data_IF_176273927608
#
_entry.id   IF_176273927608
#
_cell.length_a   1.000
_cell.length_b   1.000
_cell.length_c   1.000
_cell.angle_alpha   90.00
_cell.angle_beta   90.00
_cell.angle_gamma   90.00
#
_symmetry.space_group_name_H-M   'P 1'
#
loop_
_entity.id
_entity.type
_entity.pdbx_description
1 polymer ?
#
# COMPACT_ATOMS: atom_id res chain seq x y z
N UNK A 1 21.39 -1.31 17.55
CA UNK A 1 20.95 -1.23 17.37
C UNK A 1 20.56 -1.50 16.32
N UNK A 2 19.77 -1.54 16.04
CA UNK A 2 19.45 -2.21 15.33
C UNK A 2 19.51 -1.92 14.34
N UNK A 3 19.18 -2.22 13.62
CA UNK A 3 19.00 -1.96 12.68
C UNK A 3 18.55 -2.93 11.93
N UNK A 4 18.31 -3.18 10.86
CA UNK A 4 17.91 -3.67 10.44
C UNK A 4 16.82 -3.46 9.09
N UNK A 5 16.89 -4.10 8.12
CA UNK A 5 15.76 -3.78 7.02
C UNK A 5 15.04 -2.68 7.59
N UNK A 6 14.16 -2.58 8.73
CA UNK A 6 13.90 -1.19 9.44
C UNK A 6 14.27 -0.09 9.45
N UNK A 7 15.55 0.14 9.18
CA UNK A 7 16.10 1.23 9.57
C UNK A 7 15.69 2.24 8.33
N UNK A 8 14.56 2.03 7.59
CA UNK A 8 14.01 2.97 7.05
C UNK A 8 13.68 4.59 7.45
N UNK A 9 14.26 5.15 6.65
CA UNK A 9 14.54 6.68 7.27
C UNK A 9 12.69 7.52 6.88
N UNK A 10 12.00 6.93 7.75
CA UNK A 10 10.87 7.63 7.93
C UNK A 10 10.59 8.62 7.99
N UNK A 11 11.23 9.40 8.44
CA UNK A 11 11.24 10.94 8.82
C UNK A 11 11.64 11.48 7.06
N UNK A 12 12.91 11.04 6.36
CA UNK A 12 12.87 11.64 4.76
C UNK A 12 11.88 11.01 3.92
N UNK A 13 11.46 10.21 4.27
CA UNK A 13 9.97 9.25 3.14
C UNK A 13 8.62 10.20 3.63
N UNK A 14 8.64 10.15 4.57
CA UNK A 14 7.05 11.05 5.37
C UNK A 14 7.11 11.92 5.86
N UNK A 15 8.17 12.55 6.51
CA UNK A 15 8.30 13.88 6.95
C UNK A 15 7.67 15.07 6.80
N UNK A 16 7.91 14.90 5.24
CA UNK A 16 7.12 16.26 4.81
C UNK A 16 5.29 16.48 4.61
N UNK A 17 5.14 15.32 4.99
CA UNK A 17 3.82 15.76 4.94
C UNK A 17 3.36 16.36 6.63
N UNK A 18 3.90 16.48 7.29
CA UNK A 18 3.73 16.87 8.39
C UNK A 18 3.92 18.37 8.48
N UNK A 19 4.21 18.99 6.90
CA UNK A 19 4.15 20.39 6.66
C UNK A 19 2.69 20.74 6.00
N UNK A 20 2.34 19.84 5.24
CA UNK A 20 0.60 20.07 4.66
C UNK A 20 -0.12 19.16 5.95
N UNK A 21 -0.01 18.45 6.69
CA UNK A 21 -1.26 18.07 7.88
C UNK A 21 -1.03 18.82 9.42
N UNK A 22 0.41 19.34 9.65
CA UNK A 22 0.76 19.44 11.07
C UNK A 22 0.93 18.58 11.70
N UNK A 23 1.64 18.50 12.92
CA UNK A 23 2.47 17.56 13.84
C UNK A 23 0.92 16.27 14.16
N UNK A 24 -0.15 17.08 14.76
CA UNK A 24 -1.03 16.22 14.88
C UNK A 24 -2.08 15.53 13.73
N UNK A 25 -1.98 15.64 12.49
CA UNK A 25 -2.66 15.71 11.59
C UNK A 25 -1.65 14.27 10.91
N UNK A 26 -0.36 14.60 11.47
CA UNK A 26 0.45 13.90 10.38
C UNK A 26 0.89 12.42 11.41
N UNK A 27 0.51 12.79 12.73
CA UNK A 27 0.47 11.59 13.85
C UNK A 27 -0.75 10.86 13.46
N UNK A 28 -1.84 11.11 13.01
CA UNK A 28 -2.94 10.50 13.09
C UNK A 28 -3.23 9.97 11.61
N UNK A 29 -2.04 9.96 10.42
CA UNK A 29 -2.21 9.55 9.03
C UNK A 29 -1.00 8.22 9.33
N UNK A 30 0.61 8.91 10.09
CA UNK A 30 0.99 7.49 10.68
C UNK A 30 0.35 6.52 11.39
N UNK A 31 -0.49 6.67 11.98
CA UNK A 31 -1.10 5.51 12.95
C UNK A 31 -2.40 5.05 12.30
N UNK A 32 -2.62 5.04 10.92
CA UNK A 32 -3.96 5.05 10.52
C UNK A 32 -3.93 3.34 10.10
N UNK A 33 -5.03 3.04 10.44
CA UNK A 33 -5.09 1.39 9.80
C UNK A 33 -6.83 1.89 8.86
N UNK A 34 -6.46 1.24 7.75
CA UNK A 34 -7.46 1.35 6.70
C UNK A 34 -7.77 0.18 6.15
N UNK A 35 -8.61 0.10 5.57
CA UNK A 35 -8.87 -1.47 4.78
C UNK A 35 -9.60 -0.56 3.64
N UNK A 36 -8.80 -1.55 2.03
CA UNK A 36 -9.35 -1.08 0.81
C UNK A 36 -9.83 -2.37 0.48
N UNK A 37 -11.35 -2.32 0.26
CA UNK A 37 -12.27 -3.30 -0.41
C UNK A 37 -12.12 -2.89 -2.29
N UNK A 38 -11.73 -3.80 -2.85
CA UNK A 38 -11.68 -3.59 -3.74
C UNK A 38 -9.95 -2.97 -4.64
N UNK A 39 -9.02 -3.82 -5.13
CA UNK A 39 -7.69 -2.94 -4.95
C UNK A 39 -8.04 -3.10 -7.53
N UNK A 40 -8.45 -2.53 -7.59
CA UNK A 40 -8.80 -2.54 -9.74
C UNK A 40 -8.18 -1.14 -9.63
N UNK A 41 -8.81 -0.71 -10.24
CA UNK A 41 -8.73 0.89 -11.12
C UNK A 41 -8.30 2.27 -10.22
N UNK A 42 -9.28 1.93 -9.53
CA UNK A 42 -9.32 2.93 -8.26
C UNK A 42 -9.03 2.75 -6.75
N UNK A 43 -9.46 1.62 -6.51
CA UNK A 43 -8.79 0.86 -5.55
C UNK A 43 -6.81 0.65 -5.27
N UNK A 44 -6.31 0.42 -6.66
CA UNK A 44 -4.76 -0.09 -6.35
C UNK A 44 -4.27 1.45 -6.36
N UNK A 45 -5.03 2.02 -6.87
CA UNK A 45 -3.87 3.67 -6.92
C UNK A 45 -4.52 4.58 -5.24
N UNK A 46 -5.09 4.04 -4.55
CA UNK A 46 -5.71 4.35 -3.27
C UNK A 46 -4.81 3.44 -2.00
N UNK A 47 -4.81 2.44 -2.64
CA UNK A 47 -3.63 2.15 -1.51
C UNK A 47 -2.19 2.40 -1.83
N UNK A 48 -1.94 2.43 -2.86
CA UNK A 48 -0.54 2.88 -3.34
C UNK A 48 -0.01 4.24 -2.06
N UNK A 49 -1.19 5.03 -2.61
CA UNK A 49 -1.21 6.72 -2.13
C UNK A 49 -1.42 6.58 -0.33
N UNK A 50 -1.94 5.78 -0.01
CA UNK A 50 -2.11 5.49 1.69
C UNK A 50 -0.96 4.70 1.84
N UNK A 51 0.16 3.83 1.58
CA UNK A 51 0.88 3.35 1.67
C UNK A 51 2.02 4.43 1.63
N UNK A 52 1.90 5.63 0.48
CA UNK A 52 3.30 6.47 0.04
C UNK A 52 2.87 7.55 0.97
N UNK A 53 1.77 7.95 2.01
CA UNK A 53 1.30 8.72 3.19
C UNK A 53 1.92 8.22 4.08
N UNK A 54 2.54 6.60 4.47
CA UNK A 54 2.90 6.12 5.68
C UNK A 54 1.94 5.71 6.52
N UNK A 55 1.10 5.28 6.15
CA UNK A 55 -0.04 4.38 7.23
C UNK A 55 0.28 3.49 8.24
N UNK A 56 -0.06 3.09 8.63
CA UNK A 56 0.31 2.07 10.37
C UNK A 56 0.14 0.51 9.44
N UNK A 57 -1.07 0.70 8.25
CA UNK A 57 -1.82 -0.81 8.80
C UNK A 57 -2.63 -0.46 7.31
N UNK A 58 -2.28 -2.11 6.41
CA UNK A 58 -3.71 -2.05 5.36
C UNK A 58 -3.78 -3.43 5.19
N UNK A 59 -5.48 -3.46 4.95
CA UNK A 59 -5.79 -4.66 4.89
C UNK A 59 -6.69 -4.66 3.00
N UNK A 60 -6.31 -5.43 2.54
CA UNK A 60 -6.02 -5.30 0.91
C UNK A 60 -6.97 -6.32 0.73
N UNK A 61 -8.51 -6.31 0.09
CA UNK A 61 -9.23 -7.05 -0.20
C UNK A 61 -10.08 -7.18 -1.75
N UNK A 62 -9.72 -8.28 -1.75
CA UNK A 62 -9.60 -8.71 -3.52
C UNK A 62 -9.60 -10.02 -3.88
N UNK A 63 -10.30 -10.53 -4.55
CA UNK A 63 -10.49 -12.23 -5.28
C UNK A 63 -9.87 -12.33 -6.83
N UNK A 64 -9.58 -10.54 -7.34
CA UNK A 64 -8.86 -11.57 -8.63
C UNK A 64 -7.69 -11.20 -8.97
N UNK A 65 -6.88 -11.67 -10.13
CA UNK A 65 -5.65 -12.11 -10.54
C UNK A 65 -5.26 -11.29 -11.56
N UNK A 66 -4.34 -10.30 -11.75
CA UNK A 66 -3.59 -9.38 -12.98
C UNK A 66 -3.38 -10.07 -13.93
N UNK A 67 -4.39 -9.39 -14.63
CA UNK A 67 -4.47 -9.49 -16.53
C UNK A 67 -3.91 -8.51 -17.21
N UNK A 68 -3.50 -8.68 -18.21
CA UNK A 68 -2.51 -7.78 -18.85
C UNK A 68 -3.88 -6.92 -19.39
N UNK A 69 -4.89 -6.67 -19.22
CA UNK A 69 -5.84 -5.45 -19.25
C UNK A 69 -5.82 -4.60 -18.56
N UNK A 70 -5.14 -4.89 -17.51
CA UNK A 70 -5.21 -3.92 -15.93
C UNK A 70 -3.62 -2.77 -16.23
N UNK A 71 -3.33 -3.68 -16.82
CA UNK A 71 -1.77 -2.66 -17.31
C UNK A 71 -1.78 -0.84 -17.16
N UNK A 72 -2.93 -0.72 -18.22
CA UNK A 72 -3.28 0.40 -19.03
C UNK A 72 -3.65 1.44 -17.75
N UNK A 73 -3.87 0.72 -16.13
CA UNK A 73 -5.05 1.80 -15.41
C UNK A 73 -4.79 1.76 -13.77
N UNK A 74 -4.01 0.29 -13.30
CA UNK A 74 -3.84 -0.25 -11.84
C UNK A 74 -2.41 -0.16 -11.85
N UNK A 75 -1.85 0.11 -10.55
CA UNK A 75 -0.99 0.36 -10.05
C UNK A 75 0.04 -0.90 -10.13
N UNK A 76 -0.61 -2.42 -9.68
CA UNK A 76 0.22 -3.67 -9.61
C UNK A 76 0.31 -3.90 -11.04
N UNK A 77 -0.47 -3.53 -11.68
CA UNK A 77 -0.25 -4.72 -12.67
C UNK A 77 0.62 -4.13 -13.67
N UNK A 78 1.90 -5.28 -14.05
CA UNK A 78 3.02 -4.91 -14.78
C UNK A 78 3.59 -6.62 -15.09
N UNK A 79 4.25 -6.51 -16.22
CA UNK A 79 4.67 -7.73 -17.08
C UNK A 79 4.88 -8.83 -15.87
N UNK A 80 6.08 -8.74 -14.93
CA UNK A 80 6.36 -9.36 -13.63
C UNK A 80 5.32 -10.23 -12.78
N UNK A 81 4.16 -8.97 -12.96
CA UNK A 81 2.58 -9.60 -12.00
C UNK A 81 1.90 -10.36 -12.55
N UNK A 82 1.75 -10.54 -13.61
CA UNK A 82 0.89 -11.08 -14.48
C UNK A 82 0.50 -12.06 -13.93
N UNK A 83 -0.80 -12.30 -13.84
CA UNK A 83 -1.49 -14.00 -12.98
C UNK A 83 -1.43 -13.94 -11.75
N UNK A 84 -0.64 -13.41 -10.93
CA UNK A 84 -0.41 -13.11 -9.38
C UNK A 84 -1.85 -12.35 -8.93
N UNK A 85 -2.64 -12.92 -7.62
CA UNK A 85 -3.34 -12.14 -6.74
C UNK A 85 -3.67 -11.08 -6.90
N UNK A 86 -4.28 -9.79 -7.05
CA UNK A 86 -3.92 -8.60 -7.03
C UNK A 86 -3.38 -7.98 -5.88
N UNK A 87 -3.66 -8.52 -4.66
CA UNK A 87 -4.02 -8.13 -3.40
C UNK A 87 -2.18 -8.64 -2.94
N UNK A 88 -1.60 -9.55 -3.56
CA UNK A 88 -0.38 -10.22 -3.14
C UNK A 88 0.41 -9.31 -4.06
N UNK A 89 0.30 -8.32 -4.98
CA UNK A 89 1.08 -8.15 -5.98
C UNK A 89 0.99 -6.60 -5.25
N UNK A 90 0.39 -5.88 -4.76
CA UNK A 90 -0.08 -4.57 -4.06
C UNK A 90 0.83 -4.71 -3.28
N UNK A 91 0.99 -6.06 -2.51
CA UNK A 91 1.52 -6.17 -1.17
C UNK A 91 2.95 -6.09 -1.17
N UNK A 92 3.66 -6.72 -2.31
CA UNK A 92 4.89 -6.59 -2.10
C UNK A 92 5.38 -5.19 -2.92
N UNK A 93 4.81 -4.70 -3.79
CA UNK A 93 4.70 -3.70 -3.87
C UNK A 93 4.91 -2.61 -2.71
N UNK A 94 4.23 -2.18 -2.32
CA UNK A 94 3.70 -1.45 -0.70
C UNK A 94 5.12 -1.53 0.24
N UNK A 95 5.63 -3.02 0.47
CA UNK A 95 6.54 -3.29 0.65
C UNK A 95 8.06 -2.86 0.53
N UNK A 96 8.00 -2.10 -0.69
CA UNK A 96 8.98 -1.24 -1.47
C UNK A 96 9.10 0.14 -0.91
N UNK A 97 7.70 0.39 -0.71
CA UNK A 97 7.69 1.85 -0.46
C UNK A 97 7.78 2.24 0.91
N UNK A 98 7.25 1.52 1.72
CA UNK A 98 6.98 1.06 3.25
C UNK A 98 6.84 -0.11 4.10
N UNK A 99 8.48 -0.65 4.39
CA UNK A 99 8.43 -2.08 4.52
C UNK A 99 8.08 -1.81 6.14
N UNK A 100 8.03 -1.03 6.97
CA UNK A 100 7.20 -0.86 8.21
C UNK A 100 5.59 -0.86 8.06
N UNK A 101 4.72 -1.03 6.88
CA UNK A 101 3.48 -0.96 7.01
C UNK A 101 3.16 -2.37 7.01
N UNK A 102 2.25 -2.74 7.99
CA UNK A 102 1.35 -3.94 8.32
C UNK A 102 0.37 -4.12 6.86
N UNK A 103 0.71 -4.73 5.89
CA UNK A 103 -0.15 -5.36 4.64
C UNK A 103 -0.52 -6.88 5.10
N UNK A 104 -2.43 -6.66 5.42
CA UNK A 104 -2.81 -8.19 5.33
C UNK A 104 -3.77 -8.16 3.76
N UNK A 105 -3.39 -9.05 3.09
CA UNK A 105 -4.00 -9.10 1.61
C UNK A 105 -4.93 -10.81 1.71
N UNK A 106 -5.98 -10.54 1.45
CA UNK A 106 -7.38 -11.17 1.93
C UNK A 106 -7.54 -11.49 0.42
N UNK A 107 -7.60 -12.93 -0.18
CA UNK A 107 -8.33 -13.00 -1.18
C UNK A 107 -9.67 -13.82 -0.84
N UNK A 108 -10.66 -12.45 -0.91
CA UNK A 108 -11.56 -13.09 -0.53
C UNK A 108 -12.75 -12.14 -1.81
N UNK A 109 -14.17 -12.42 -1.69
CA UNK A 109 -14.62 -11.63 -2.82
C UNK A 109 -16.19 -11.34 -1.65
N UNK A 110 -16.23 -10.33 -1.73
CA UNK A 110 -16.92 -8.98 -0.80
C UNK A 110 -18.61 -8.70 -1.81
N UNK A 111 -19.53 -9.09 -1.03
CA UNK A 111 -20.40 -8.69 -1.53
C UNK A 111 -21.22 -8.47 -0.86
#
# INVERSE_FOLDING_TARGET
MMSTSDDTDLERRFGGLRRLYGPAGYARVRAARIAVVGVGGVGSWTAEALARSGVAELTLIDLDHVAESNINRQVHALAPTLGQAKVLALKYRIALIHPGCAVHAIEEFVD
#
